data_IF_029531036321
#
_entry.id   IF_029531036321
#
_cell.length_a   1.000
_cell.length_b   1.000
_cell.length_c   1.000
_cell.angle_alpha   90.00
_cell.angle_beta   90.00
_cell.angle_gamma   90.00
#
_symmetry.space_group_name_H-M   'P 1'
#
loop_
_entity.id
_entity.type
_entity.pdbx_description
1 polymer ?
#
# COMPACT_ATOMS: atom_id res chain seq x y z
N UNK A 1 -25.86 20.59 5.06
CA UNK A 1 -26.32 20.87 6.78
C UNK A 1 -27.48 19.77 6.72
N UNK A 2 -27.06 19.10 8.08
CA UNK A 2 -28.25 18.35 8.62
C UNK A 2 -29.11 18.63 9.54
N UNK A 3 -29.61 18.72 9.28
CA UNK A 3 -30.90 19.78 10.71
C UNK A 3 -32.43 19.06 10.56
N UNK A 4 -32.68 19.18 11.86
CA UNK A 4 -33.66 18.40 12.59
C UNK A 4 -34.86 19.40 12.20
N UNK A 5 -36.51 18.96 11.98
CA UNK A 5 -38.04 19.45 11.99
C UNK A 5 -38.02 20.46 13.43
N UNK A 6 -38.50 21.33 13.58
CA UNK A 6 -38.76 21.91 15.08
C UNK A 6 -39.64 20.87 15.56
N UNK A 7 -40.62 20.27 15.58
CA UNK A 7 -41.35 19.52 16.38
C UNK A 7 -39.94 18.60 16.88
N UNK A 8 -39.50 17.99 16.36
CA UNK A 8 -38.53 16.94 16.24
C UNK A 8 -37.28 17.30 17.47
N UNK A 9 -36.85 18.13 17.23
CA UNK A 9 -35.67 19.12 17.96
C UNK A 9 -36.44 19.42 19.56
N UNK A 10 -37.50 19.57 19.54
CA UNK A 10 -38.42 20.05 20.99
C UNK A 10 -38.35 18.88 21.65
N UNK A 11 -39.08 18.14 20.79
CA UNK A 11 -39.35 16.82 21.43
C UNK A 11 -37.95 16.29 22.08
N UNK A 12 -36.64 15.92 21.65
CA UNK A 12 -35.53 15.49 21.89
C UNK A 12 -35.00 15.98 22.56
N UNK A 13 -35.17 17.47 22.94
CA UNK A 13 -34.08 18.26 23.80
C UNK A 13 -35.24 18.29 25.33
N UNK A 14 -36.46 17.79 25.37
CA UNK A 14 -37.34 17.74 26.45
C UNK A 14 -36.88 16.49 27.15
N UNK A 15 -36.28 15.45 26.37
CA UNK A 15 -36.05 14.23 26.41
C UNK A 15 -34.77 14.12 27.12
N UNK A 16 -33.82 14.86 26.53
CA UNK A 16 -31.99 14.77 26.65
C UNK A 16 -31.54 15.98 26.26
N UNK A 17 -31.95 16.83 27.43
CA UNK A 17 -31.68 18.62 27.78
C UNK A 17 -30.01 18.78 27.34
N UNK A 18 -29.20 17.50 27.50
CA UNK A 18 -27.93 17.94 26.71
C UNK A 18 -27.58 17.28 25.41
N UNK A 19 -28.44 17.08 24.32
CA UNK A 19 -28.73 17.17 22.99
C UNK A 19 -28.56 18.61 22.33
N UNK A 20 -29.69 19.36 22.99
CA UNK A 20 -29.53 20.87 22.27
C UNK A 20 -28.03 21.29 22.20
N UNK A 21 -26.95 21.08 22.77
CA UNK A 21 -25.48 21.54 21.99
C UNK A 21 -25.45 20.91 21.46
N UNK A 22 -25.77 19.69 20.31
CA UNK A 22 -24.95 18.67 19.13
C UNK A 22 -25.91 18.91 17.60
N UNK A 23 -27.71 19.33 18.41
CA UNK A 23 -28.52 19.65 17.53
C UNK A 23 -28.13 20.46 16.54
N UNK A 24 -28.35 20.78 15.24
CA UNK A 24 -29.05 21.56 14.07
C UNK A 24 -27.13 22.53 14.16
N UNK A 25 -26.25 21.98 14.13
CA UNK A 25 -24.83 22.09 14.15
C UNK A 25 -24.11 22.38 12.50
N UNK A 26 -23.40 23.15 12.22
CA UNK A 26 -22.70 22.66 10.99
C UNK A 26 -21.51 21.34 11.45
N UNK A 27 -21.37 20.57 10.80
CA UNK A 27 -20.04 19.25 11.13
C UNK A 27 -18.97 20.82 9.95
N UNK A 28 -17.97 20.84 10.85
CA UNK A 28 -17.22 21.64 10.52
C UNK A 28 -16.01 21.31 8.87
N UNK A 29 -16.04 20.03 8.92
CA UNK A 29 -15.59 19.13 7.63
C UNK A 29 -16.30 18.11 6.86
N UNK A 30 -17.22 18.68 6.56
CA UNK A 30 -18.21 17.87 6.03
C UNK A 30 -17.40 17.59 4.08
N UNK A 31 -17.10 18.75 3.71
CA UNK A 31 -16.42 18.66 2.56
C UNK A 31 -15.75 17.55 2.10
N UNK A 32 -14.36 17.94 3.07
CA UNK A 32 -13.56 17.15 3.66
C UNK A 32 -14.03 15.32 3.70
N UNK A 33 -14.91 15.14 4.54
CA UNK A 33 -14.88 13.85 4.96
C UNK A 33 -16.40 13.58 3.35
N UNK A 34 -16.51 14.30 2.51
CA UNK A 34 -17.65 13.84 1.35
C UNK A 34 -16.71 13.54 0.26
N UNK A 35 -15.13 14.28 0.36
CA UNK A 35 -14.38 13.93 -0.56
C UNK A 35 -13.45 12.62 -0.01
N UNK A 36 -13.49 12.29 1.07
CA UNK A 36 -12.11 10.95 1.58
C UNK A 36 -13.28 9.59 1.28
N UNK A 37 -14.72 9.78 1.94
CA UNK A 37 -15.75 8.81 1.81
C UNK A 37 -16.32 8.75 0.79
N UNK A 38 -16.74 9.61 0.36
CA UNK A 38 -17.82 9.86 -0.76
C UNK A 38 -19.40 10.55 -0.28
N UNK A 39 -19.86 11.24 -1.19
CA UNK A 39 -20.95 12.19 -0.46
C UNK A 39 -21.96 11.52 0.32
N UNK A 40 -22.56 10.33 -0.53
CA UNK A 40 -23.23 9.70 -0.17
C UNK A 40 -23.20 8.89 1.21
N UNK A 41 -21.40 8.35 1.47
CA UNK A 41 -21.26 7.59 3.06
C UNK A 41 -21.59 8.95 3.82
N UNK A 42 -20.64 10.05 3.81
CA UNK A 42 -20.81 11.35 4.48
C UNK A 42 -22.21 11.76 4.73
N UNK A 43 -23.11 11.77 4.06
CA UNK A 43 -24.57 11.70 4.19
C UNK A 43 -25.26 10.98 5.25
N UNK A 44 -24.55 10.04 5.23
CA UNK A 44 -25.31 8.77 6.09
C UNK A 44 -26.33 8.08 4.75
N UNK A 45 -26.91 8.32 3.75
CA UNK A 45 -27.60 8.30 2.74
C UNK A 45 -28.23 6.72 2.41
N UNK A 46 -27.31 6.03 2.93
CA UNK A 46 -27.56 5.04 2.94
C UNK A 46 -28.44 3.89 2.67
N UNK A 47 -29.46 4.63 4.65
CA UNK A 47 -30.70 4.12 5.50
C UNK A 47 -32.47 4.49 4.68
N UNK A 48 -31.96 4.46 3.25
CA UNK A 48 -33.06 4.45 2.35
C UNK A 48 -33.78 2.94 1.80
N UNK A 49 -33.53 1.98 2.59
CA UNK A 49 -33.80 0.85 2.52
C UNK A 49 -34.54 0.09 4.07
N UNK A 50 -33.59 0.79 5.15
CA UNK A 50 -34.41 0.19 6.41
C UNK A 50 -35.93 -0.16 6.36
N UNK A 51 -36.00 -1.79 6.45
CA UNK A 51 -37.29 -2.12 6.94
C UNK A 51 -37.29 -2.30 8.41
N UNK A 52 -37.87 -1.23 9.21
CA UNK A 52 -38.33 -1.48 10.31
C UNK A 52 -37.97 -2.76 11.19
N UNK A 53 -37.10 -3.00 11.93
CA UNK A 53 -36.93 -3.86 12.86
C UNK A 53 -37.19 -3.52 13.80
N UNK A 54 -38.77 -3.90 14.10
CA UNK A 54 -39.84 -3.71 15.28
C UNK A 54 -39.38 -5.14 15.59
N UNK A 55 -38.64 -5.31 16.81
CA UNK A 55 -38.30 -6.49 18.06
C UNK A 55 -39.76 -7.41 17.94
N UNK A 56 -39.22 -8.80 17.41
CA UNK A 56 -39.82 -10.11 18.16
C UNK A 56 -39.34 -11.21 17.19
N UNK A 57 -38.48 -12.12 17.08
CA UNK A 57 -38.57 -13.53 17.50
C UNK A 57 -39.07 -14.59 16.23
N UNK A 58 -38.04 -15.12 15.97
CA UNK A 58 -37.95 -16.89 15.80
C UNK A 58 -37.56 -17.49 14.44
N UNK A 59 -36.78 -17.88 13.94
CA UNK A 59 -36.72 -19.25 13.07
C UNK A 59 -36.33 -18.98 11.87
N UNK A 60 -34.84 -18.96 11.35
CA UNK A 60 -34.86 -20.61 10.68
C UNK A 60 -35.43 -20.12 8.58
N UNK A 61 -34.50 -20.19 8.00
CA UNK A 61 -33.71 -20.78 6.88
C UNK A 61 -33.10 -20.00 5.99
N UNK A 62 -32.05 -20.74 5.00
CA UNK A 62 -31.20 -20.50 4.14
C UNK A 62 -31.70 -19.89 2.81
N UNK A 63 -31.62 -18.30 2.22
CA UNK A 63 -31.61 -17.97 1.13
C UNK A 63 -31.01 -16.99 0.21
N UNK A 64 -30.02 -17.21 -0.36
CA UNK A 64 -29.12 -16.74 -1.41
C UNK A 64 -29.51 -15.27 -1.86
N UNK A 65 -28.52 -14.78 -2.45
CA UNK A 65 -28.38 -12.89 -2.49
C UNK A 65 -28.91 -13.29 -4.10
N UNK A 66 -29.44 -12.31 -4.54
CA UNK A 66 -29.81 -11.62 -6.01
C UNK A 66 -29.81 -10.65 -6.01
N UNK A 67 -29.01 -9.82 -6.19
CA UNK A 67 -28.72 -8.56 -6.65
C UNK A 67 -29.28 -8.54 -8.59
N UNK A 68 -30.15 -7.52 -8.22
CA UNK A 68 -30.63 -7.23 -9.65
C UNK A 68 -30.37 -5.70 -9.60
N UNK A 69 -29.02 -5.28 -10.22
CA UNK A 69 -28.94 -4.18 -11.03
C UNK A 69 -30.04 -3.42 -12.09
N UNK A 70 -30.96 -2.71 -11.63
CA UNK A 70 -32.00 -1.73 -12.19
C UNK A 70 -31.45 -0.56 -12.19
N UNK A 71 -30.65 0.40 -13.43
CA UNK A 71 -30.41 1.86 -12.73
C UNK A 71 -31.17 2.42 -13.52
N UNK A 72 -31.00 3.74 -12.47
CA UNK A 72 -31.03 5.47 -13.21
C UNK A 72 -32.31 5.72 -13.51
N UNK A 73 -33.07 7.02 -13.34
CA UNK A 73 -32.87 8.04 -12.77
C UNK A 73 -33.53 8.66 -14.33
N UNK A 74 -34.92 9.61 -13.66
CA UNK A 74 -35.05 11.00 -14.10
C UNK A 74 -35.87 11.49 -15.64
N UNK A 75 -37.02 11.67 -15.36
CA UNK A 75 -37.66 13.01 -16.46
C UNK A 75 -37.47 12.90 -17.23
N UNK A 76 -38.70 13.21 -18.32
CA UNK A 76 -39.33 14.09 -18.38
C UNK A 76 -41.37 14.26 -19.39
N UNK A 77 -42.03 15.26 -19.05
CA UNK A 77 -43.63 15.06 -19.65
C UNK A 77 -43.02 16.36 -20.83
N UNK A 78 -43.55 15.80 -21.83
CA UNK A 78 -43.42 16.48 -23.62
C UNK A 78 -43.77 15.97 -24.32
N UNK A 79 -45.66 16.13 -24.33
CA UNK A 79 -45.79 16.47 -25.96
C UNK A 79 -45.24 16.07 -27.46
N UNK A 80 -45.77 15.15 -27.93
CA UNK A 80 -46.42 15.21 -29.28
C UNK A 80 -45.48 15.01 -30.69
N UNK A 81 -46.35 14.19 -31.35
CA UNK A 81 -46.38 13.86 -32.74
C UNK A 81 -45.14 13.00 -33.40
N UNK A 82 -45.90 11.72 -33.81
CA UNK A 82 -45.96 10.92 -35.39
C UNK A 82 -45.27 10.95 -36.28
N UNK A 83 -44.53 10.20 -36.67
CA UNK A 83 -44.40 9.64 -37.71
C UNK A 83 -43.66 8.17 -37.88
N UNK A 84 -44.53 6.92 -38.79
CA UNK A 84 -44.13 5.58 -38.94
C UNK A 84 -43.04 5.24 -40.02
N UNK A 85 -42.13 4.40 -39.88
CA UNK A 85 -41.36 3.27 -41.21
C UNK A 85 -40.05 4.07 -41.83
N UNK A 86 -39.56 3.19 -41.59
CA UNK A 86 -38.46 2.17 -42.55
C UNK A 86 -38.08 1.31 -42.26
N UNK A 87 -38.54 -0.13 -42.29
CA UNK A 87 -38.04 -1.36 -43.10
C UNK A 87 -36.43 -1.39 -42.85
N UNK A 88 -36.19 -2.50 -42.23
CA UNK A 88 -35.53 -3.92 -42.48
C UNK A 88 -33.87 -3.77 -43.55
N UNK A 89 -33.10 -4.53 -43.03
CA UNK A 89 -31.86 -5.33 -43.40
C UNK A 89 -30.89 -4.25 -43.10
N UNK A 90 -30.04 -4.91 -42.35
CA UNK A 90 -28.95 -6.35 -42.60
C UNK A 90 -28.41 -6.95 -41.71
N UNK A 91 -28.23 -8.11 -41.68
CA UNK A 91 -27.31 -9.00 -41.10
C UNK A 91 -25.82 -8.63 -40.97
N UNK A 92 -25.17 -8.33 -40.00
CA UNK A 92 -23.69 -7.95 -39.84
C UNK A 92 -23.23 -8.67 -39.29
N UNK A 93 -22.70 -9.95 -39.29
CA UNK A 93 -22.01 -10.66 -38.86
C UNK A 93 -20.95 -10.17 -38.79
N UNK A 94 -20.35 -9.75 -37.98
CA UNK A 94 -18.64 -9.55 -37.99
C UNK A 94 -17.79 -9.40 -37.26
N UNK A 95 -17.17 -10.44 -36.55
CA UNK A 95 -16.13 -10.40 -36.16
C UNK A 95 -15.91 -10.77 -34.46
N UNK A 96 -16.25 -11.35 -33.95
CA UNK A 96 -15.48 -11.95 -32.76
C UNK A 96 -13.78 -11.30 -32.74
N UNK A 97 -13.30 -9.99 -32.65
CA UNK A 97 -12.00 -9.83 -31.88
C UNK A 97 -11.90 -10.95 -30.29
N UNK A 98 -11.20 -11.52 -31.02
CA UNK A 98 -10.44 -12.42 -29.86
C UNK A 98 -9.09 -11.73 -29.92
N UNK A 99 -8.87 -10.81 -29.13
CA UNK A 99 -7.68 -10.43 -28.63
C UNK A 99 -7.83 -11.19 -26.83
N UNK A 100 -7.04 -11.91 -26.98
CA UNK A 100 -6.71 -12.46 -25.28
C UNK A 100 -5.82 -11.32 -25.24
N UNK A 101 -5.78 -10.79 -23.91
CA UNK A 101 -4.67 -9.38 -23.44
C UNK A 101 -3.12 -10.29 -23.37
N UNK A 102 -2.25 -9.29 -23.91
CA UNK A 102 -1.15 -9.76 -24.29
C UNK A 102 -0.70 -10.36 -22.89
N UNK A 103 -0.15 -11.62 -22.68
CA UNK A 103 -0.08 -12.61 -21.29
C UNK A 103 0.71 -10.97 -20.61
N UNK A 104 0.22 -11.03 -19.53
CA UNK A 104 0.77 -10.06 -18.67
C UNK A 104 1.90 -10.13 -17.44
N UNK A 105 2.01 -11.94 -17.70
CA UNK A 105 2.96 -12.22 -17.08
C UNK A 105 4.63 -11.70 -17.03
N UNK A 106 4.73 -10.79 -18.19
CA UNK A 106 6.40 -10.48 -18.50
C UNK A 106 6.42 -9.34 -18.09
N UNK A 107 5.41 -8.40 -17.77
CA UNK A 107 5.30 -6.91 -16.89
C UNK A 107 5.35 -7.81 -15.67
N UNK A 108 4.93 -8.43 -14.83
CA UNK A 108 4.54 -9.22 -13.52
C UNK A 108 6.42 -9.69 -13.03
N UNK A 109 7.08 -10.00 -13.99
CA UNK A 109 8.31 -11.31 -14.00
C UNK A 109 9.29 -9.94 -13.62
N UNK A 110 9.32 -9.03 -14.72
CA UNK A 110 10.17 -7.55 -14.22
C UNK A 110 9.66 -6.68 -13.41
N UNK A 111 8.41 -6.71 -12.76
CA UNK A 111 8.17 -5.95 -11.18
C UNK A 111 9.38 -6.79 -10.07
N UNK A 112 9.13 -8.25 -10.25
CA UNK A 112 9.33 -9.26 -9.57
C UNK A 112 11.06 -9.38 -9.46
N UNK A 113 11.60 -9.07 -10.54
CA UNK A 113 13.03 -8.58 -10.29
C UNK A 113 13.51 -7.67 -10.09
N UNK A 114 12.77 -6.46 -10.24
CA UNK A 114 13.05 -4.99 -10.01
C UNK A 114 12.99 -5.15 -8.21
N UNK A 115 11.79 -5.98 -7.73
CA UNK A 115 11.71 -6.18 -5.85
C UNK A 115 13.12 -6.60 -5.66
N UNK A 116 13.50 -8.12 -6.38
CA UNK A 116 14.25 -8.66 -5.83
C UNK A 116 15.69 -7.74 -5.80
N UNK A 117 15.96 -6.98 -6.36
CA UNK A 117 16.98 -5.66 -6.65
C UNK A 117 17.15 -4.46 -5.22
N UNK A 118 16.03 -4.30 -5.35
CA UNK A 118 15.35 -3.28 -3.83
C UNK A 118 16.02 -3.89 -3.04
N UNK A 119 15.17 -5.11 -2.39
CA UNK A 119 15.55 -6.15 -1.14
C UNK A 119 16.28 -6.35 -1.37
N UNK A 120 17.36 -6.61 -2.17
CA UNK A 120 19.01 -6.68 -1.93
C UNK A 120 19.77 -5.37 -1.67
N UNK A 121 19.53 -4.31 -2.16
CA UNK A 121 19.92 -2.53 -1.75
C UNK A 121 19.36 -2.33 -0.62
N UNK A 122 17.85 -3.20 -0.18
CA UNK A 122 17.79 -2.40 1.04
C UNK A 122 18.49 -3.47 2.36
N UNK A 123 18.48 -4.45 2.47
CA UNK A 123 19.65 -5.38 2.44
C UNK A 123 20.99 -4.97 3.03
N UNK A 124 21.46 -4.19 2.14
CA UNK A 124 23.25 -3.49 2.19
C UNK A 124 23.03 -2.56 2.89
N UNK A 125 21.84 -1.21 2.96
CA UNK A 125 21.64 -0.30 3.78
C UNK A 125 21.76 -0.50 4.83
N UNK A 126 20.29 -1.54 5.30
CA UNK A 126 20.51 -1.89 6.81
C UNK A 126 21.50 -2.46 7.09
N UNK A 127 22.84 -2.87 6.84
CA UNK A 127 23.86 -3.07 7.53
C UNK A 127 24.55 -2.10 8.49
N UNK A 128 23.92 -0.96 8.04
CA UNK A 128 24.60 0.37 9.00
C UNK A 128 26.33 0.59 8.50
N UNK A 129 26.22 2.19 8.49
CA UNK A 129 28.12 2.26 8.39
C UNK A 129 29.35 1.36 8.53
N UNK A 130 30.55 1.37 8.14
CA UNK A 130 31.69 0.71 8.63
C UNK A 130 32.57 1.28 9.47
N UNK A 131 32.40 1.38 10.97
CA UNK A 131 33.75 1.66 11.63
C UNK A 131 35.02 1.49 11.15
N UNK A 132 35.59 2.27 10.41
CA UNK A 132 36.83 2.40 9.67
C UNK A 132 38.07 3.17 10.66
N UNK A 133 37.39 3.72 12.16
CA UNK A 133 38.38 3.97 12.85
C UNK A 133 39.36 2.36 13.88
N UNK A 134 37.62 1.86 14.06
CA UNK A 134 38.27 0.70 14.40
C UNK A 134 38.67 -0.18 13.82
N UNK A 135 38.39 -0.38 12.09
CA UNK A 135 39.17 -0.95 11.30
C UNK A 135 40.69 -0.62 11.19
N UNK A 136 41.23 0.62 11.50
CA UNK A 136 42.93 0.90 11.75
C UNK A 136 43.68 0.38 12.76
N UNK A 137 42.70 0.49 13.79
CA UNK A 137 43.29 0.19 15.10
C UNK A 137 43.48 -1.71 15.07
N UNK A 138 42.47 -2.32 14.45
CA UNK A 138 42.14 -3.59 14.78
C UNK A 138 43.64 -4.42 13.58
N UNK A 139 43.79 -3.40 12.08
CA UNK A 139 45.13 -3.95 11.23
C UNK A 139 46.06 -3.33 11.71
N UNK A 140 46.25 -2.23 12.17
CA UNK A 140 47.72 -2.11 13.32
C UNK A 140 48.30 -3.03 14.22
N UNK A 141 46.97 -3.55 15.38
CA UNK A 141 47.25 -4.73 15.92
C UNK A 141 47.94 -5.79 15.37
N UNK A 142 47.93 -6.08 14.03
CA UNK A 142 48.49 -7.07 13.45
C UNK A 142 49.95 -6.97 13.06
N UNK A 143 50.27 -5.89 13.32
CA UNK A 143 51.85 -5.94 13.48
C UNK A 143 52.52 -6.55 14.87
N UNK A 144 51.99 -6.90 15.94
CA UNK A 144 52.54 -7.77 16.48
C UNK A 144 52.30 -9.20 16.32
N UNK A 145 52.33 -9.92 15.08
CA UNK A 145 52.37 -11.08 14.45
C UNK A 145 52.79 -10.90 12.87
N UNK A 146 54.11 -10.15 13.32
CA UNK A 146 55.27 -10.26 12.55
C UNK A 146 55.02 -9.62 11.26
N UNK A 147 53.97 -8.90 10.88
CA UNK A 147 53.72 -8.00 9.29
C UNK A 147 54.07 -7.09 9.59
N UNK A 148 54.88 -6.56 7.83
CA UNK A 148 55.41 -4.94 8.10
C UNK A 148 54.31 -4.08 7.65
N UNK A 149 54.42 -2.60 8.20
CA UNK A 149 53.85 -1.67 8.20
C UNK A 149 53.38 -1.53 6.40
N UNK A 150 54.25 -1.58 5.92
CA UNK A 150 53.87 -1.78 4.19
C UNK A 150 52.62 -2.90 3.66
N UNK A 151 52.70 -3.89 4.78
CA UNK A 151 51.93 -5.17 4.55
C UNK A 151 50.43 -4.38 4.93
N UNK A 152 50.36 -3.98 6.19
CA UNK A 152 49.65 -3.56 6.56
C UNK A 152 48.36 -2.53 5.94
N UNK A 153 49.29 -1.43 5.73
CA UNK A 153 48.67 -0.64 4.70
C UNK A 153 47.92 -1.34 3.42
N UNK A 154 49.10 -1.90 2.68
CA UNK A 154 48.20 -2.56 1.36
C UNK A 154 47.15 -3.28 2.25
N UNK A 155 46.86 -4.05 2.89
CA UNK A 155 45.52 -4.56 3.56
C UNK A 155 44.60 -3.78 3.59
N UNK A 156 44.68 -2.73 4.88
CA UNK A 156 44.14 -1.78 5.40
C UNK A 156 43.83 -0.86 3.70
N UNK A 157 44.04 -0.35 2.95
CA UNK A 157 43.86 0.04 1.65
C UNK A 157 42.29 -0.78 0.91
N UNK A 158 42.94 -2.29 0.92
CA UNK A 158 42.02 -3.15 0.11
C UNK A 158 40.54 -3.61 0.51
N UNK A 159 40.59 -3.14 2.60
CA UNK A 159 39.55 -3.44 3.09
C UNK A 159 38.40 -2.40 2.89
N UNK A 160 39.57 -0.98 2.44
CA UNK A 160 39.22 0.63 2.83
C UNK A 160 38.12 0.50 1.22
N UNK A 161 38.58 0.01 0.54
CA UNK A 161 37.80 -0.18 -0.70
C UNK A 161 37.03 -1.13 -0.71
N UNK A 162 36.79 -1.95 -0.36
CA UNK A 162 36.05 -3.07 0.05
C UNK A 162 35.14 -2.96 1.68
N UNK A 163 33.83 -2.21 1.47
CA UNK A 163 33.12 -2.35 2.62
C UNK A 163 32.89 -3.62 3.04
N UNK A 164 32.33 -5.06 2.42
CA UNK A 164 32.14 -6.61 2.95
C UNK A 164 33.49 -6.97 3.27
N UNK A 165 34.46 -6.93 2.91
CA UNK A 165 36.08 -7.46 3.20
C UNK A 165 36.33 -7.21 4.85
N UNK A 166 35.98 -5.55 4.99
CA UNK A 166 36.09 -4.31 6.18
C UNK A 166 35.39 -5.62 6.96
N UNK A 167 34.17 -5.53 6.69
CA UNK A 167 32.51 -6.13 7.72
C UNK A 167 33.04 -7.29 8.34
N UNK A 168 33.66 -7.78 7.43
CA UNK A 168 33.86 -9.43 7.57
C UNK A 168 35.08 -9.85 8.46
N UNK A 169 36.18 -9.07 7.99
CA UNK A 169 37.38 -8.78 9.18
C UNK A 169 36.96 -8.38 10.27
N UNK A 170 36.54 -6.94 10.99
CA UNK A 170 35.87 -6.47 11.68
C UNK A 170 35.22 -7.59 12.64
N UNK A 171 34.00 -8.91 11.85
CA UNK A 171 33.35 -9.45 12.76
C UNK A 171 34.41 -10.64 13.10
N UNK A 172 35.14 -10.90 12.49
CA UNK A 172 36.50 -12.05 12.91
C UNK A 172 37.44 -12.20 14.37
N UNK A 173 37.96 -12.98 15.30
CA UNK A 173 38.46 -12.76 16.15
C UNK A 173 39.81 -12.75 15.89
N UNK A 174 41.00 -12.00 16.35
CA UNK A 174 42.08 -12.26 16.63
C UNK A 174 42.90 -13.31 15.55
N UNK A 175 42.85 -14.01 15.75
CA UNK A 175 43.25 -15.45 14.91
C UNK A 175 42.22 -15.97 14.04
N UNK A 176 41.16 -15.50 13.46
CA UNK A 176 40.82 -15.51 12.09
C UNK A 176 41.47 -14.30 11.11
N UNK A 177 42.09 -13.17 12.13
CA UNK A 177 42.12 -12.06 11.19
C UNK A 177 43.56 -12.30 10.63
N UNK A 178 44.40 -12.70 11.45
CA UNK A 178 45.63 -13.52 11.64
C UNK A 178 45.51 -14.39 9.92
N UNK A 179 44.82 -15.74 10.40
CA UNK A 179 44.65 -16.48 9.07
C UNK A 179 44.03 -15.49 7.75
N UNK A 180 43.22 -14.43 7.91
CA UNK A 180 42.80 -13.81 6.91
C UNK A 180 43.91 -12.91 6.22
N UNK A 181 44.82 -12.14 6.92
CA UNK A 181 45.91 -11.37 6.18
C UNK A 181 46.83 -12.47 5.76
N UNK A 182 47.37 -13.54 6.29
CA UNK A 182 47.97 -14.66 5.63
C UNK A 182 47.30 -15.35 4.75
N UNK A 183 46.09 -15.10 4.43
CA UNK A 183 45.57 -15.86 2.81
C UNK A 183 45.98 -14.53 1.84
N UNK A 184 45.96 -13.53 2.09
CA UNK A 184 45.32 -12.30 1.81
C UNK A 184 46.93 -12.22 0.68
N UNK A 185 48.21 -12.55 1.89
CA UNK A 185 49.48 -11.81 1.54
C UNK A 185 49.71 -13.05 0.40
N UNK A 186 49.47 -14.34 0.94
CA UNK A 186 49.91 -15.64 0.47
C UNK A 186 49.41 -15.91 -1.14
N UNK A 187 48.12 -15.50 -1.76
CA UNK A 187 47.20 -15.24 -2.71
C UNK A 187 47.90 -14.15 -3.96
N UNK A 188 49.14 -13.38 -3.08
CA UNK A 188 49.77 -11.70 -3.62
C UNK A 188 51.24 -12.36 -3.91
N UNK A 189 51.85 -13.43 -3.24
CA UNK A 189 53.15 -13.73 -3.85
C UNK A 189 53.56 -14.71 -4.75
#
# INVERSE_FOLDING_TARGET
MITCDAKTYQEEVMAHRKHAWFLNKRIEMYNELAIVVGKDMATCNFAKSYVDLDTQQKNDDDTEIVADNGEEGVVDKGKNVVESSTIGSTISKSRKRGCAPPSDDSVLTDLFDQLKEIVVVLKEINRGPVDYTNLYFEVMAMASNGYSENMLTTAFDHMYENKNVTRGFLAKNAKLRKLWMDSYFFTRL
#
